data_IF_298134063708
#
_entry.id   IF_298134063708
#
_cell.length_a   1.000
_cell.length_b   1.000
_cell.length_c   1.000
_cell.angle_alpha   90.00
_cell.angle_beta   90.00
_cell.angle_gamma   90.00
#
_symmetry.space_group_name_H-M   'P 1'
#
loop_
_entity.id
_entity.type
_entity.pdbx_description
1 polymer ?
#
# COMPACT_ATOMS: atom_id res chain seq x y z
N UNK A 1 1.17 -15.81 -6.75
CA UNK A 1 0.41 -14.59 -7.63
C UNK A 1 -1.11 -14.34 -7.48
N UNK A 2 -1.76 -15.15 -6.40
CA UNK A 2 -3.16 -15.11 -6.24
C UNK A 2 -3.59 -13.94 -5.82
N UNK A 3 -2.25 -13.04 -4.96
CA UNK A 3 -2.75 -11.29 -4.10
C UNK A 3 -3.33 -10.26 -5.18
N UNK A 4 -1.72 -10.52 -6.00
CA UNK A 4 -2.50 -9.14 -6.90
C UNK A 4 -3.33 -9.18 -8.22
N UNK A 5 -3.55 -10.47 -8.76
CA UNK A 5 -5.03 -10.88 -9.42
C UNK A 5 -6.30 -10.60 -8.79
N UNK A 6 -6.14 -10.74 -7.51
CA UNK A 6 -6.99 -10.39 -6.82
C UNK A 6 -7.48 -9.03 -6.11
N UNK A 7 -6.51 -8.29 -6.18
CA UNK A 7 -6.63 -6.99 -6.27
C UNK A 7 -6.74 -6.42 -7.12
N UNK A 8 -5.94 -6.77 -8.35
CA UNK A 8 -6.91 -5.87 -9.77
C UNK A 8 -8.07 -6.35 -10.06
N UNK A 9 -8.77 -7.34 -10.33
CA UNK A 9 -10.04 -8.04 -10.16
C UNK A 9 -11.06 -7.09 -9.20
N UNK A 10 -10.71 -6.40 -7.77
CA UNK A 10 -11.08 -5.90 -7.37
C UNK A 10 -11.24 -4.37 -7.63
N UNK A 11 -10.31 -3.68 -7.69
CA UNK A 11 -10.27 -2.63 -8.92
C UNK A 11 -11.18 -1.68 -10.07
N UNK A 12 -11.35 -3.39 -10.35
CA UNK A 12 -12.45 -2.82 -11.76
C UNK A 12 -11.62 -2.54 -12.80
N UNK A 13 -10.80 -2.08 -12.47
CA UNK A 13 -10.11 -1.18 -14.19
C UNK A 13 -9.19 -2.37 -14.88
N UNK A 14 -9.80 -3.11 -15.75
CA UNK A 14 -9.18 -4.81 -16.06
C UNK A 14 -9.57 -4.38 -17.38
N UNK A 15 -9.54 -3.49 -18.27
CA UNK A 15 -9.92 -3.37 -19.45
C UNK A 15 -8.85 -4.08 -20.64
N UNK A 16 -7.58 -4.05 -20.33
CA UNK A 16 -6.80 -4.86 -20.85
C UNK A 16 -6.87 -6.16 -20.65
N UNK A 17 -7.68 -6.80 -19.92
CA UNK A 17 -8.14 -8.39 -19.97
C UNK A 17 -8.85 -8.90 -20.54
N UNK A 18 -9.74 -7.80 -21.47
CA UNK A 18 -11.05 -7.88 -22.29
C UNK A 18 -10.46 -8.56 -24.06
N UNK A 19 -11.12 -9.73 -24.37
CA UNK A 19 -10.93 -10.12 -25.56
C UNK A 19 -9.67 -8.65 -26.52
N UNK A 20 -8.41 -9.19 -26.95
CA UNK A 20 -8.26 -8.57 -28.24
C UNK A 20 -6.84 -7.24 -27.45
N UNK A 21 -7.36 -7.50 -26.21
CA UNK A 21 -6.33 -6.59 -25.35
C UNK A 21 -4.98 -6.89 -25.03
N UNK A 22 -4.49 -6.01 -24.94
CA UNK A 22 -2.47 -6.49 -24.12
C UNK A 22 -2.64 -8.10 -23.54
N UNK A 23 -3.31 -7.79 -22.43
CA UNK A 23 -2.77 -8.68 -21.30
C UNK A 23 -4.24 -9.68 -21.12
N UNK A 24 -4.96 -10.04 -22.53
CA UNK A 24 -5.73 -11.29 -22.39
C UNK A 24 -5.44 -12.35 -21.91
N UNK A 25 -6.41 -12.93 -21.34
CA UNK A 25 -6.08 -14.28 -20.76
C UNK A 25 -4.95 -14.21 -19.27
N UNK A 26 -4.01 -12.89 -19.44
CA UNK A 26 -2.70 -13.06 -18.50
C UNK A 26 -3.25 -12.00 -17.16
N UNK A 27 -4.06 -11.98 -15.66
CA UNK A 27 -4.31 -10.59 -15.23
C UNK A 27 -3.21 -10.91 -13.62
N UNK A 28 -2.38 -11.95 -14.10
CA UNK A 28 -1.27 -12.16 -13.12
C UNK A 28 -0.11 -10.96 -13.76
N UNK A 29 0.28 -11.22 -14.86
CA UNK A 29 1.45 -9.94 -15.48
C UNK A 29 0.70 -8.90 -15.60
N UNK A 30 -0.45 -8.75 -15.66
CA UNK A 30 -0.99 -7.18 -15.46
C UNK A 30 -1.05 -6.69 -14.55
N UNK A 31 -1.05 -7.10 -13.01
CA UNK A 31 -1.40 -7.42 -12.00
C UNK A 31 0.41 -6.94 -11.52
N UNK A 32 1.08 -7.72 -12.26
CA UNK A 32 2.83 -7.68 -11.92
C UNK A 32 3.11 -5.99 -12.67
N UNK A 33 2.66 -5.75 -13.54
CA UNK A 33 3.25 -4.77 -14.31
C UNK A 33 2.62 -3.16 -13.94
N UNK A 34 1.34 -3.48 -13.00
CA UNK A 34 0.86 -1.97 -12.22
C UNK A 34 1.28 -2.17 -10.81
N UNK A 35 1.33 -3.19 -10.30
CA UNK A 35 1.81 -3.06 -8.64
C UNK A 35 2.73 -3.60 -7.96
N UNK A 36 3.67 -2.67 -7.30
CA UNK A 36 4.92 -2.84 -6.19
C UNK A 36 4.27 -4.11 -5.10
N UNK A 37 5.16 -5.03 -4.99
CA UNK A 37 4.40 -6.40 -3.96
C UNK A 37 6.18 -6.77 -3.11
N UNK A 38 6.58 -6.04 -2.14
CA UNK A 38 7.43 -6.63 -1.08
C UNK A 38 7.16 -7.73 -0.58
N UNK A 39 8.46 -8.07 0.23
CA UNK A 39 8.05 -9.29 1.53
C UNK A 39 8.15 -8.93 2.60
N UNK A 40 7.60 -9.41 3.80
CA UNK A 40 6.92 -8.47 4.74
C UNK A 40 8.10 -9.50 5.65
N UNK A 41 9.60 -8.88 6.27
CA UNK A 41 10.18 -8.81 7.33
C UNK A 41 9.96 -9.96 8.25
N UNK A 42 8.97 -9.91 8.95
CA UNK A 42 7.95 -10.51 9.70
C UNK A 42 7.13 -11.62 9.52
N UNK A 43 6.36 -12.34 8.42
CA UNK A 43 5.92 -13.27 8.05
C UNK A 43 6.67 -14.21 7.24
N UNK A 44 7.57 -13.25 6.23
CA UNK A 44 7.45 -13.58 4.94
C UNK A 44 7.09 -14.12 3.90
N UNK A 45 5.26 -13.23 3.91
CA UNK A 45 4.64 -13.32 2.68
C UNK A 45 4.52 -12.04 2.19
N UNK A 46 4.31 -12.29 0.61
CA UNK A 46 4.41 -11.21 -0.40
C UNK A 46 3.18 -10.05 0.29
N UNK A 47 3.26 -8.57 0.24
CA UNK A 47 2.45 -7.66 0.63
C UNK A 47 2.13 -6.73 -0.60
N UNK A 48 0.99 -5.78 -0.60
CA UNK A 48 0.57 -4.59 -1.86
C UNK A 48 1.91 -3.91 -1.09
N UNK A 49 2.33 -2.72 -2.03
CA UNK A 49 3.53 -1.72 -1.92
C UNK A 49 3.18 -0.75 -2.49
N UNK A 50 2.14 -0.51 -3.12
CA UNK A 50 1.44 1.01 -3.95
C UNK A 50 1.92 0.33 -5.53
N UNK A 51 0.69 1.65 -5.96
CA UNK A 51 1.01 1.12 -7.73
C UNK A 51 2.76 1.49 -7.95
N UNK A 52 2.97 0.89 -9.16
CA UNK A 52 4.52 1.20 -10.21
C UNK A 52 4.84 2.51 -10.36
N UNK A 53 3.50 3.22 -10.96
CA UNK A 53 3.61 4.33 -11.55
C UNK A 53 4.02 5.57 -10.57
N UNK A 54 4.03 5.51 -9.05
CA UNK A 54 3.36 6.05 -8.09
C UNK A 54 4.83 5.46 -6.97
N UNK A 55 5.73 4.83 -7.39
CA UNK A 55 6.63 4.15 -6.83
C UNK A 55 8.01 4.16 -7.69
N UNK A 56 9.57 4.29 -7.45
CA UNK A 56 10.46 3.54 -7.84
C UNK A 56 10.72 1.72 -8.28
N UNK A 57 11.09 1.67 -8.97
CA UNK A 57 11.12 -0.17 -9.22
C UNK A 57 11.50 -0.90 -8.04
N UNK A 58 10.72 -1.86 -7.84
CA UNK A 58 10.81 -2.76 -6.74
C UNK A 58 12.05 -3.46 -6.49
N UNK A 59 13.09 -3.10 -5.55
CA UNK A 59 14.34 -3.27 -5.41
C UNK A 59 15.47 -1.97 -5.76
N UNK A 60 15.31 -0.50 -6.36
CA UNK A 60 15.77 0.43 -6.34
C UNK A 60 16.01 1.30 -5.15
N UNK A 61 15.31 0.80 -4.34
CA UNK A 61 15.40 1.40 -2.40
C UNK A 61 16.31 0.82 -1.54
N UNK A 62 17.83 1.38 -1.65
CA UNK A 62 19.08 1.78 -0.61
C UNK A 62 19.34 0.29 0.11
N UNK A 63 19.57 -0.65 -0.37
CA UNK A 63 19.67 -1.99 0.38
C UNK A 63 20.74 -1.75 1.76
N UNK A 64 20.60 -1.00 2.37
CA UNK A 64 21.31 -1.31 3.19
C UNK A 64 20.70 -2.49 4.21
N UNK A 65 21.72 -3.11 5.47
CA UNK A 65 21.56 -4.21 5.90
C UNK A 65 20.66 -4.01 6.71
N UNK A 66 19.50 -3.58 6.74
CA UNK A 66 18.10 -3.47 7.84
C UNK A 66 17.18 -3.46 7.01
N UNK A 67 17.02 -3.07 5.74
CA UNK A 67 16.20 -3.02 5.01
C UNK A 67 14.67 -4.05 4.76
N UNK A 68 14.97 -5.35 5.47
CA UNK A 68 14.02 -6.31 5.26
C UNK A 68 13.45 -6.17 5.98
N UNK A 69 13.59 -5.52 7.63
CA UNK A 69 13.20 -5.41 8.76
C UNK A 69 12.06 -4.31 9.09
N UNK A 70 12.36 -3.49 8.23
CA UNK A 70 11.21 -2.28 7.45
C UNK A 70 10.08 -2.26 7.08
N UNK A 71 10.13 -3.37 5.99
CA UNK A 71 9.34 -3.90 5.08
C UNK A 71 8.25 -4.64 6.07
N UNK A 72 7.46 -3.68 6.13
CA UNK A 72 6.18 -4.83 7.49
C UNK A 72 4.75 -4.67 6.63
N UNK A 73 3.66 -6.19 6.58
CA UNK A 73 2.85 -5.66 5.89
C UNK A 73 2.02 -5.36 6.85
N UNK A 74 0.73 -4.54 6.39
CA UNK A 74 -0.06 -3.67 7.13
C UNK A 74 -0.58 -4.91 8.54
N UNK A 75 -0.69 -6.18 8.02
CA UNK A 75 -1.41 -7.47 9.25
C UNK A 75 -0.37 -7.51 10.51
N UNK A 76 0.75 -7.32 10.08
CA UNK A 76 1.87 -7.86 10.90
C UNK A 76 2.07 -6.36 11.97
N UNK A 77 2.15 -4.98 11.36
CA UNK A 77 2.09 -4.16 11.46
C UNK A 77 1.10 -3.49 12.65
N UNK A 78 0.11 -4.19 11.95
CA UNK A 78 -1.20 -3.53 12.89
C UNK A 78 -1.07 -4.40 14.48
N UNK A 79 -0.65 -5.55 14.34
CA UNK A 79 -0.16 -6.42 15.85
C UNK A 79 0.41 -5.75 16.75
N UNK A 80 1.61 -5.10 15.89
CA UNK A 80 2.67 -4.48 16.93
C UNK A 80 2.39 -3.11 17.28
N UNK A 81 1.01 -2.64 16.48
CA UNK A 81 0.82 -1.22 17.06
C UNK A 81 -0.48 -1.74 18.13
N UNK A 82 -1.05 -2.78 18.01
CA UNK A 82 -2.21 -2.50 19.07
C UNK A 82 -3.37 -2.61 18.73
N UNK A 83 -3.59 -2.59 17.29
CA UNK A 83 -5.31 -2.66 16.69
C UNK A 83 -5.11 -4.34 16.79
N UNK A 84 -6.26 -4.48 17.54
CA UNK A 84 -7.20 -5.81 17.43
C UNK A 84 -8.30 -5.49 16.71
N UNK A 85 -8.27 -6.29 15.10
CA UNK A 85 -9.20 -6.20 14.32
C UNK A 85 -8.86 -6.97 13.06
N UNK A 86 -9.11 -7.66 12.38
CA UNK A 86 -9.20 -8.09 11.28
C UNK A 86 -10.72 -8.23 10.65
N UNK A 87 -10.18 -7.59 8.66
CA UNK A 87 -11.85 -7.74 8.08
C UNK A 87 -12.47 -9.25 8.26
N UNK A 88 -13.30 -9.70 8.39
CA UNK A 88 -14.25 -10.76 8.41
C UNK A 88 -14.10 -11.46 6.94
N UNK A 89 -13.93 -10.76 6.23
CA UNK A 89 -13.97 -11.28 4.91
C UNK A 89 -12.32 -11.93 4.41
N UNK A 90 -11.37 -11.12 4.75
CA UNK A 90 -9.87 -10.98 4.11
C UNK A 90 -9.23 -11.40 4.92
N UNK A 91 -9.36 -11.27 6.38
CA UNK A 91 -8.25 -11.15 7.41
C UNK A 91 -7.68 -10.13 7.91
N UNK A 92 -6.34 -10.23 7.93
CA UNK A 92 -5.51 -9.27 8.10
C UNK A 92 -4.89 -8.93 6.92
N UNK A 93 -4.55 -9.81 6.11
CA UNK A 93 -3.95 -10.14 4.41
C UNK A 93 -3.72 -8.50 3.47
N UNK A 94 -5.11 -8.15 3.75
CA UNK A 94 -5.28 -7.09 3.11
C UNK A 94 -5.81 -5.77 3.88
N UNK A 95 -4.95 -6.21 5.03
CA UNK A 95 -5.19 -4.96 5.74
C UNK A 95 -3.84 -3.64 5.08
N UNK A 96 -3.97 -2.80 4.86
CA UNK A 96 -3.29 -1.20 5.13
C UNK A 96 -3.72 -0.07 5.82
N UNK A 97 -2.53 0.59 5.68
CA UNK A 97 -2.18 2.06 6.56
C UNK A 97 -1.69 2.51 5.47
N UNK A 98 -2.18 3.86 5.89
CA UNK A 98 -2.04 5.08 5.41
C UNK A 98 -0.39 5.80 5.29
N UNK A 99 0.68 6.30 4.94
CA UNK A 99 1.62 7.01 5.25
C UNK A 99 1.29 7.83 6.23
N UNK A 100 1.80 8.27 7.19
CA UNK A 100 1.82 9.04 8.27
C UNK A 100 1.96 10.48 7.61
N UNK A 101 2.73 10.87 6.62
CA UNK A 101 3.29 12.18 6.03
C UNK A 101 2.56 12.21 4.60
N UNK A 102 1.72 11.42 4.00
CA UNK A 102 0.99 11.93 2.63
C UNK A 102 -0.36 10.62 2.38
N UNK A 103 -0.77 11.15 1.21
CA UNK A 103 -1.90 10.35 1.02
C UNK A 103 -1.80 9.23 0.02
N UNK A 104 -0.64 8.21 0.54
CA UNK A 104 -0.55 7.17 0.11
C UNK A 104 -0.45 6.07 1.04
N UNK A 105 -0.37 4.38 0.00
CA UNK A 105 -0.52 3.30 1.44
C UNK A 105 0.98 3.71 1.69
N UNK A 106 1.10 2.79 2.95
CA UNK A 106 2.12 2.67 3.55
C UNK A 106 2.91 1.53 2.88
N UNK A 107 4.04 0.88 3.00
CA UNK A 107 5.04 0.12 2.77
C UNK A 107 5.81 -0.13 3.89
N UNK A 108 6.44 0.86 4.34
CA UNK A 108 7.33 0.70 5.25
C UNK A 108 7.07 0.75 6.45
N UNK A 109 7.62 0.35 7.94
CA UNK A 109 7.19 0.22 9.21
C UNK A 109 8.55 0.49 10.05
N UNK A 110 8.72 1.76 10.09
CA UNK A 110 10.29 2.46 11.17
C UNK A 110 9.80 2.40 12.16
N UNK A 111 10.85 2.27 12.85
CA UNK A 111 10.85 2.75 14.37
C UNK A 111 9.62 2.25 15.43
N UNK A 112 9.30 1.36 15.05
CA UNK A 112 8.10 0.50 15.51
C UNK A 112 7.17 0.85 15.93
N UNK A 113 6.79 2.01 14.96
CA UNK A 113 5.41 3.27 15.08
C UNK A 113 5.20 3.62 14.10
N UNK A 114 5.50 3.83 13.04
CA UNK A 114 5.43 5.12 12.11
C UNK A 114 5.37 4.38 10.59
N UNK A 115 3.80 4.29 9.76
CA UNK A 115 4.36 4.09 8.41
C UNK A 115 4.75 5.04 7.61
N UNK A 116 5.45 4.82 6.66
CA UNK A 116 5.71 5.24 5.46
C UNK A 116 5.72 4.84 4.14
N UNK A 117 5.07 5.85 3.05
CA UNK A 117 5.75 5.28 1.32
C UNK A 117 7.12 5.29 1.66
N UNK A 118 6.82 4.91 0.31
CA UNK A 118 8.38 4.54 -0.47
C UNK A 118 8.99 6.11 -0.81
N UNK A 119 8.40 7.28 -1.61
CA UNK A 119 8.56 8.34 -1.52
C UNK A 119 8.96 9.40 -0.13
N UNK A 120 8.12 8.97 0.50
CA UNK A 120 8.15 9.64 2.07
C UNK A 120 9.48 9.00 2.70
N UNK A 121 9.97 7.65 2.37
CA UNK A 121 10.98 6.84 3.27
C UNK A 121 12.40 7.56 2.79
N UNK A 122 12.67 6.96 1.57
CA UNK A 122 13.69 7.82 0.82
C UNK A 122 14.18 9.25 1.01
N UNK A 123 13.05 9.96 1.38
CA UNK A 123 13.27 11.46 1.44
C UNK A 123 13.97 12.09 2.58
N UNK A 124 15.26 11.27 3.23
CA UNK A 124 15.33 11.76 4.31
C UNK A 124 17.31 11.97 4.64
N UNK A 125 16.87 13.30 4.52
CA UNK A 125 17.68 13.25 6.03
C UNK A 125 17.38 15.26 6.95
N UNK A 126 16.35 15.55 6.26
CA UNK A 126 16.03 16.93 6.81
C UNK A 126 14.59 17.00 6.84
N UNK A 127 14.09 16.97 7.37
CA UNK A 127 12.35 16.80 7.69
C UNK A 127 11.58 17.89 7.59
N UNK A 128 11.70 18.72 6.48
CA UNK A 128 10.91 19.76 5.95
C UNK A 128 9.98 19.07 4.91
N UNK A 129 8.68 18.64 5.50
CA UNK A 129 7.63 17.71 3.84
C UNK A 129 8.03 19.08 3.46
N UNK A 130 8.69 19.39 2.03
CA UNK A 130 8.17 20.25 0.84
C UNK A 130 7.57 19.86 -0.52
N UNK A 131 6.16 20.06 -0.73
CA UNK A 131 5.51 20.98 0.58
C UNK A 131 5.06 19.95 1.70
N UNK A 132 4.89 20.71 2.57
CA UNK A 132 3.39 20.33 3.45
C UNK A 132 2.14 19.28 2.92
N UNK A 133 1.82 18.32 3.39
CA UNK A 133 0.91 17.74 3.24
C UNK A 133 -0.44 18.18 2.90
N UNK A 134 -0.77 18.91 1.46
CA UNK A 134 -1.89 19.57 1.60
C UNK A 134 -3.52 18.69 2.32
N UNK A 135 -3.85 19.36 3.65
CA UNK A 135 -5.14 18.76 3.73
C UNK A 135 -6.21 18.37 2.86
N UNK A 136 -6.40 17.55 2.84
CA UNK A 136 -7.41 16.74 1.90
C UNK A 136 -8.57 16.60 2.46
N UNK A 137 -9.92 16.61 1.58
CA UNK A 137 -11.09 16.03 2.29
C UNK A 137 -11.14 14.03 1.28
N UNK A 138 -12.24 13.92 1.73
CA UNK A 138 -12.57 12.19 1.07
C UNK A 138 -12.54 12.53 -0.43
N UNK A 139 -13.44 13.83 -0.69
CA UNK A 139 -13.75 13.94 -2.18
C UNK A 139 -12.25 14.36 -2.75
N UNK A 140 -10.92 14.85 -2.05
CA UNK A 140 -10.06 15.50 -2.79
C UNK A 140 -8.93 14.39 -2.64
N UNK A 141 -8.49 13.30 -1.50
CA UNK A 141 -7.44 12.71 -1.14
C UNK A 141 -7.85 10.97 -1.94
N UNK A 142 -6.49 11.17 -2.86
CA UNK A 142 -6.58 10.09 -4.02
C UNK A 142 -6.52 8.44 -3.05
N UNK A 143 -6.92 8.13 -1.82
CA UNK A 143 -7.07 7.26 -1.20
C UNK A 143 -8.99 6.75 -0.81
N UNK A 144 -9.36 8.06 -1.63
CA UNK A 144 -10.69 8.25 -1.49
C UNK A 144 -11.51 7.98 -0.20
N UNK A 145 -11.23 8.26 0.77
CA UNK A 145 -10.98 8.35 2.48
C UNK A 145 -10.90 9.19 3.14
N UNK A 146 -12.15 9.70 4.20
CA UNK A 146 -11.74 10.27 5.37
C UNK A 146 -10.32 9.97 6.26
N UNK A 147 -9.82 10.94 6.62
CA UNK A 147 -8.61 10.20 7.57
C UNK A 147 -7.85 11.17 8.30
N UNK A 148 -7.53 11.10 9.52
CA UNK A 148 -6.73 12.07 10.16
C UNK A 148 -5.69 13.09 9.91
N UNK A 149 -5.63 14.26 10.28
CA UNK A 149 -4.34 15.31 9.75
C UNK A 149 -3.45 14.71 9.75
N UNK A 150 -1.99 14.86 8.68
CA UNK A 150 -1.11 14.25 8.68
C UNK A 150 -0.44 14.58 9.88
N UNK A 151 0.71 13.39 9.77
CA UNK A 151 1.17 13.28 11.27
C UNK A 151 1.22 12.41 12.20
N UNK A 152 -0.43 11.71 11.59
CA UNK A 152 -1.27 10.80 12.60
C UNK A 152 -0.96 9.49 11.78
N UNK A 153 -1.28 8.28 12.70
CA UNK A 153 -1.12 7.07 11.64
C UNK A 153 -2.54 7.09 12.06
N UNK A 154 -2.58 5.94 10.60
CA UNK A 154 -4.16 5.48 10.42
C UNK A 154 -4.67 4.71 9.25
N UNK A 155 -4.85 3.28 9.92
CA UNK A 155 -5.24 2.03 9.42
C UNK A 155 -6.17 2.55 8.25
N UNK A 156 -6.11 1.94 7.03
CA UNK A 156 -6.82 2.40 5.96
C UNK A 156 -8.05 0.84 5.74
N UNK A 157 -8.13 0.08 6.83
CA UNK A 157 -8.75 -1.46 6.42
C UNK A 157 -8.83 -2.04 5.68
N UNK A 158 -9.15 -3.16 5.22
CA UNK A 158 -9.33 -4.37 4.22
C UNK A 158 -9.00 -2.70 3.10
N UNK A 159 -8.45 -3.70 1.89
CA UNK A 159 -8.16 -3.24 0.85
C UNK A 159 -8.94 -3.53 -0.69
N UNK A 160 -9.48 -4.83 -0.14
CA UNK A 160 -10.29 -5.11 -1.37
C UNK A 160 -11.56 -4.97 -0.72
N UNK A 161 -11.58 -4.60 0.34
CA UNK A 161 -13.55 -4.34 0.45
C UNK A 161 -13.67 -2.54 0.39
N UNK A 162 -12.90 -2.32 0.74
CA UNK A 162 -12.69 -0.41 -0.05
C UNK A 162 -12.38 -0.37 -1.54
N UNK A 163 -11.87 -1.13 -2.19
CA UNK A 163 -11.95 -1.22 -3.81
C UNK A 163 -13.29 -1.42 -4.13
N UNK A 164 -14.05 -2.35 -3.67
CA UNK A 164 -15.57 -2.65 -3.88
C UNK A 164 -16.48 -1.61 -3.74
N UNK A 165 -16.06 -1.02 -2.73
CA UNK A 165 -16.91 -0.04 -1.84
C UNK A 165 -16.67 1.29 -2.73
N UNK A 166 -15.48 1.44 -3.11
CA UNK A 166 -15.64 2.47 -4.11
C UNK A 166 -15.65 2.92 -5.51
N UNK A 167 -15.99 1.79 -5.77
CA UNK A 167 -16.74 1.80 -7.46
C UNK A 167 -16.05 2.14 -8.53
N UNK A 168 -14.50 1.57 -7.96
CA UNK A 168 -13.74 2.13 -9.75
C UNK A 168 -14.02 1.40 -11.30
#
# INVERSE_FOLDING_TARGET
MRRGRRRLLAEGNVAELQPGGEWEGRPGELALARFNYYKCGKCGEPYFGGLRECGGEPGGGGGDANGDAELMCGGCSATVSGLSGACAKHGRDELQFKCRFCCSPAVFFCFGSTHFCERCHVTRPDWKPQPPPKTCTRATCPLGVDHPPHGQEFCLGCALCRATDTGY
#
